data_IF_649677471187
#
_entry.id   IF_649677471187
#
_cell.length_a   1.000
_cell.length_b   1.000
_cell.length_c   1.000
_cell.angle_alpha   90.00
_cell.angle_beta   90.00
_cell.angle_gamma   90.00
#
_symmetry.space_group_name_H-M   'P 1'
#
loop_
_entity.id
_entity.type
_entity.pdbx_description
1 polymer ?
#
# COMPACT_ATOMS: atom_id res chain seq x y z
N UNK A 1 -12.46 9.92 -7.22
CA UNK A 1 -11.42 8.76 -7.78
C UNK A 1 -11.19 7.98 -6.23
N UNK A 2 -10.69 6.83 -6.31
CA UNK A 2 -10.15 6.19 -5.18
C UNK A 2 -8.94 5.40 -5.57
N UNK A 3 -8.26 4.79 -4.86
CA UNK A 3 -6.68 4.13 -4.52
C UNK A 3 -7.48 2.45 -4.53
N UNK A 4 -6.74 1.95 -5.62
CA UNK A 4 -6.83 0.42 -5.37
C UNK A 4 -5.46 -0.35 -4.46
N UNK A 5 -5.50 -1.39 -4.06
CA UNK A 5 -4.07 -2.14 -3.56
C UNK A 5 -3.97 -3.48 -4.42
N UNK A 6 -2.60 -3.43 -4.88
CA UNK A 6 -3.03 -4.65 -5.81
C UNK A 6 -1.26 -5.12 -5.61
N UNK A 7 -1.25 -6.70 -5.29
CA UNK A 7 0.07 -7.32 -4.76
C UNK A 7 0.33 -8.38 -5.83
N UNK A 8 1.98 -8.21 -6.29
CA UNK A 8 2.34 -8.95 -7.44
C UNK A 8 3.07 -7.91 -8.76
N UNK A 9 3.54 -8.76 -9.89
CA UNK A 9 4.48 -7.95 -10.64
C UNK A 9 3.99 -6.93 -11.18
N UNK A 10 4.42 -5.89 -12.49
CA UNK A 10 4.06 -4.84 -12.50
C UNK A 10 2.97 -5.30 -13.78
N UNK A 11 3.67 -6.55 -15.00
CA UNK A 11 2.72 -6.87 -16.01
C UNK A 11 1.19 -7.26 -15.77
N UNK A 12 0.95 -8.04 -14.50
CA UNK A 12 -0.46 -8.13 -13.72
C UNK A 12 -1.34 -6.63 -13.10
N UNK A 13 -0.53 -5.92 -13.21
CA UNK A 13 -0.75 -4.60 -12.62
C UNK A 13 -1.23 -3.38 -13.22
N UNK A 14 -0.50 -3.32 -14.37
CA UNK A 14 -0.55 -2.49 -15.09
C UNK A 14 -0.85 -2.89 -17.12
N UNK A 15 -1.25 -2.35 -17.64
CA UNK A 15 -1.03 -2.46 -19.44
C UNK A 15 0.39 -2.60 -19.74
N UNK A 16 0.62 -3.32 -20.72
CA UNK A 16 2.08 -4.36 -21.44
C UNK A 16 2.82 -3.19 -21.30
N UNK A 17 2.68 -2.10 -22.05
CA UNK A 17 3.74 -0.67 -22.32
C UNK A 17 4.50 -0.54 -21.72
N UNK A 18 2.96 0.34 -20.20
CA UNK A 18 3.26 0.72 -19.10
C UNK A 18 4.47 0.02 -17.74
N UNK A 19 3.52 -1.47 -18.30
CA UNK A 19 4.32 -2.32 -16.87
C UNK A 19 6.51 -2.52 -17.05
N UNK A 20 6.20 -2.46 -18.62
CA UNK A 20 7.56 -2.66 -19.31
C UNK A 20 8.66 -1.55 -18.83
N UNK A 21 7.62 -0.34 -18.70
CA UNK A 21 8.20 0.92 -18.45
C UNK A 21 8.74 0.91 -16.91
N UNK A 22 7.51 0.65 -16.35
CA UNK A 22 7.99 0.44 -14.71
C UNK A 22 8.64 -0.93 -14.17
N UNK A 23 8.99 -1.57 -14.98
CA UNK A 23 10.06 -2.79 -14.51
C UNK A 23 11.49 -2.06 -15.18
N UNK A 24 11.38 -1.66 -16.12
CA UNK A 24 12.55 -0.82 -16.51
C UNK A 24 13.59 0.05 -15.49
N UNK A 25 12.70 0.98 -15.33
CA UNK A 25 12.89 2.02 -14.34
C UNK A 25 13.01 1.40 -13.16
N UNK A 26 12.55 0.38 -12.56
CA UNK A 26 12.72 -0.32 -11.34
C UNK A 26 14.03 -0.92 -11.06
N UNK A 27 14.28 -1.65 -12.35
CA UNK A 27 15.57 -2.12 -12.50
C UNK A 27 16.92 -1.23 -12.34
N UNK A 28 16.53 -0.37 -13.00
CA UNK A 28 17.47 1.03 -13.31
C UNK A 28 17.81 1.14 -12.16
N UNK A 29 17.16 1.54 -11.00
CA UNK A 29 17.06 2.43 -10.25
C UNK A 29 17.64 1.46 -8.75
N UNK A 30 17.17 0.39 -8.42
CA UNK A 30 17.12 -0.51 -7.49
C UNK A 30 18.66 -1.80 -8.23
N UNK A 31 18.61 -2.04 -9.09
CA UNK A 31 19.33 -3.13 -9.52
C UNK A 31 18.94 -4.48 -9.31
N UNK A 32 19.08 -5.78 -10.19
CA UNK A 32 18.39 -6.57 -9.97
C UNK A 32 17.51 -7.61 -11.31
N UNK A 33 17.26 -8.03 -11.29
CA UNK A 33 15.89 -8.71 -12.21
C UNK A 33 15.07 -9.07 -11.17
N UNK A 34 13.58 -8.64 -11.84
CA UNK A 34 12.47 -8.17 -11.31
C UNK A 34 11.62 -9.81 -10.89
N UNK A 35 12.48 -10.28 -10.23
CA UNK A 35 11.89 -12.04 -9.60
C UNK A 35 10.19 -12.47 -9.80
N UNK A 36 9.82 -11.14 -8.90
CA UNK A 36 8.14 -10.91 -8.88
C UNK A 36 7.31 -10.81 -10.11
N UNK A 37 7.70 -11.07 -11.55
CA UNK A 37 6.60 -10.67 -12.34
C UNK A 37 6.09 -11.78 -12.71
N UNK A 38 6.37 -12.90 -12.25
CA UNK A 38 5.92 -14.35 -12.20
C UNK A 38 4.81 -14.21 -11.62
N UNK A 39 4.59 -13.57 -10.42
CA UNK A 39 3.47 -14.08 -9.51
C UNK A 39 2.52 -13.33 -9.82
N UNK A 40 0.93 -13.98 -9.47
CA UNK A 40 -0.06 -13.78 -9.99
C UNK A 40 -0.68 -12.27 -9.22
N UNK A 41 -1.14 -11.78 -9.80
CA UNK A 41 -1.79 -10.40 -9.39
C UNK A 41 -2.69 -10.51 -8.45
N UNK A 42 -2.91 -10.01 -6.93
CA UNK A 42 -4.18 -10.12 -6.10
C UNK A 42 -4.62 -8.67 -5.67
N UNK A 43 -6.19 -8.36 -5.93
CA UNK A 43 -6.59 -7.12 -5.76
C UNK A 43 -7.20 -7.36 -4.52
N UNK A 44 -7.01 -6.76 -3.66
CA UNK A 44 -7.35 -5.83 -1.80
C UNK A 44 -8.00 -4.91 -1.50
N UNK A 45 -8.74 -4.43 -2.83
CA UNK A 45 -9.75 -3.56 -2.63
C UNK A 45 -9.55 -2.08 -2.92
N UNK A 46 -11.02 -1.26 -2.88
CA UNK A 46 -10.13 -0.05 -3.66
C UNK A 46 -10.68 0.54 -2.31
N UNK A 47 -10.18 1.66 -2.05
CA UNK A 47 -10.68 2.89 -0.92
C UNK A 47 -10.84 3.95 -1.58
N UNK A 48 -12.12 5.15 -0.93
CA UNK A 48 -12.00 6.27 -1.42
C UNK A 48 -10.97 7.01 -0.77
N UNK A 49 -10.37 7.83 -2.01
CA UNK A 49 -9.12 8.57 -1.75
C UNK A 49 -9.46 9.31 0.20
N UNK A 50 -10.20 9.62 0.27
CA UNK A 50 -10.45 10.29 1.49
C UNK A 50 -9.96 9.58 2.91
N UNK A 51 -10.14 8.26 2.77
CA UNK A 51 -9.73 7.13 3.55
C UNK A 51 -8.42 7.26 3.76
N UNK A 52 -7.62 7.03 2.86
CA UNK A 52 -6.23 6.99 2.66
C UNK A 52 -5.83 8.63 3.56
N UNK A 53 -5.98 9.41 2.72
CA UNK A 53 -5.85 10.61 3.76
C UNK A 53 -6.06 10.53 5.28
N UNK A 54 -6.83 10.40 5.16
CA UNK A 54 -7.46 9.93 6.66
C UNK A 54 -7.10 8.95 7.71
N UNK A 55 -6.52 7.92 7.12
CA UNK A 55 -5.47 6.96 7.92
C UNK A 55 -4.10 7.66 7.70
N UNK A 56 -3.50 8.33 6.79
CA UNK A 56 -2.08 9.41 7.03
C UNK A 56 -2.52 10.10 7.87
N UNK A 57 -3.13 11.37 8.03
CA UNK A 57 -2.86 11.98 9.22
C UNK A 57 -3.75 11.50 10.72
N UNK A 58 -4.42 10.57 10.82
CA UNK A 58 -4.28 9.89 12.00
C UNK A 58 -2.93 9.14 11.94
N UNK A 59 -2.34 8.70 11.48
CA UNK A 59 -1.00 7.80 11.74
C UNK A 59 -0.18 9.09 12.13
N UNK A 60 0.24 10.28 11.73
CA UNK A 60 0.79 11.39 11.87
C UNK A 60 1.10 11.87 13.17
N UNK A 61 -0.95 11.99 13.61
CA UNK A 61 -1.28 12.50 14.85
C UNK A 61 -0.64 11.23 16.42
N UNK A 62 -1.09 9.87 15.48
CA UNK A 62 -0.47 8.69 16.44
C UNK A 62 1.18 9.11 16.83
N UNK A 63 1.65 8.46 16.09
CA UNK A 63 3.29 8.20 16.19
C UNK A 63 4.59 9.84 15.75
N UNK A 64 3.57 10.69 14.67
CA UNK A 64 4.80 11.57 14.28
C UNK A 64 5.17 11.21 12.98
N UNK A 65 5.56 12.59 12.09
CA UNK A 65 6.02 12.22 10.72
C UNK A 65 7.16 11.60 10.39
N UNK A 66 8.07 11.69 11.37
CA UNK A 66 9.22 10.65 11.54
C UNK A 66 9.14 9.30 11.73
N UNK A 67 8.40 8.94 12.69
CA UNK A 67 8.16 7.16 12.59
C UNK A 67 7.47 6.27 11.80
N UNK A 68 6.86 7.44 10.47
CA UNK A 68 6.36 6.83 9.33
C UNK A 68 6.30 7.53 8.22
N UNK A 69 7.73 7.69 7.42
CA UNK A 69 7.76 7.95 6.65
C UNK A 69 7.91 7.03 5.53
N UNK A 70 7.21 6.08 5.14
CA UNK A 70 7.02 5.03 4.37
C UNK A 70 5.32 4.88 4.10
N UNK A 71 4.49 4.85 4.92
CA UNK A 71 2.75 5.36 4.81
C UNK A 71 3.07 6.88 3.88
N UNK A 72 3.66 7.72 5.07
CA UNK A 72 3.46 9.23 4.42
C UNK A 72 4.25 9.14 2.44
N UNK A 73 4.99 8.65 2.60
CA UNK A 73 6.08 8.34 1.29
C UNK A 73 4.90 8.44 0.02
N UNK A 74 3.89 7.74 0.17
CA UNK A 74 2.64 7.42 -1.00
C UNK A 74 1.83 8.06 -0.54
N UNK A 75 1.60 9.37 -1.77
CA UNK A 75 0.38 9.98 -1.85
C UNK A 75 -0.50 9.22 -2.75
N UNK A 76 -1.70 9.78 -2.81
CA UNK A 76 -3.01 9.79 -3.61
C UNK A 76 -2.87 10.12 -4.90
N UNK A 77 -2.32 10.69 -5.34
CA UNK A 77 -1.93 11.61 -6.65
C UNK A 77 -0.81 10.82 -7.28
N UNK A 78 -1.21 9.63 -8.37
CA UNK A 78 -0.57 8.98 -8.79
C UNK A 78 0.17 7.80 -8.64
N UNK A 79 0.87 7.06 -8.72
CA UNK A 79 0.85 5.86 -8.55
C UNK A 79 2.37 5.59 -7.64
N UNK A 80 2.05 4.44 -6.92
CA UNK A 80 2.98 4.26 -5.54
C UNK A 80 3.42 2.75 -5.76
N UNK A 81 4.68 2.24 -5.25
CA UNK A 81 4.80 0.96 -4.79
C UNK A 81 5.76 0.51 -4.13
N UNK A 82 5.35 0.08 -2.88
CA UNK A 82 5.86 -0.68 -1.71
C UNK A 82 7.06 -2.10 -1.90
N UNK A 83 8.27 -1.63 -2.17
CA UNK A 83 8.75 -2.80 -2.55
C UNK A 83 9.90 -3.59 -1.67
N UNK A 84 9.49 -5.22 -2.12
CA UNK A 84 10.13 -6.14 -0.62
C UNK A 84 11.10 -6.20 -0.38
N UNK A 85 11.79 -4.48 0.24
CA UNK A 85 13.15 -4.34 0.23
C UNK A 85 13.38 -3.05 0.93
N UNK A 86 14.46 -3.48 1.68
CA UNK A 86 14.81 -1.93 2.54
C UNK A 86 15.02 -0.99 1.42
N UNK A 87 14.56 -0.01 0.92
CA UNK A 87 14.52 1.23 -0.28
C UNK A 87 14.49 2.44 1.17
N UNK A 88 14.99 3.71 0.59
CA UNK A 88 14.04 5.01 1.34
C UNK A 88 13.41 5.31 -0.01
N UNK A 89 12.43 6.22 0.85
CA UNK A 89 11.21 6.64 -0.27
C UNK A 89 12.31 7.60 -1.53
N UNK A 90 11.61 7.11 -2.56
CA UNK A 90 12.11 7.83 -3.62
C UNK A 90 11.18 8.07 -4.91
N UNK A 91 11.45 9.09 -5.76
CA UNK A 91 10.47 9.51 -6.77
C UNK A 91 11.21 8.67 -7.68
N UNK A 92 10.29 7.97 -9.06
CA UNK A 92 11.25 7.91 -10.24
C UNK A 92 10.50 8.81 -11.08
N UNK A 93 11.07 9.21 -12.39
CA UNK A 93 10.45 9.74 -13.18
C UNK A 93 9.73 8.72 -14.03
N UNK A 94 8.88 8.75 -15.02
CA UNK A 94 8.22 8.41 -15.86
C UNK A 94 8.15 8.80 -17.06
N UNK A 95 8.36 8.32 -18.17
CA UNK A 95 8.43 8.93 -19.66
C UNK A 95 6.53 9.29 -20.04
N UNK A 96 5.57 8.86 -19.31
CA UNK A 96 4.55 9.95 -19.34
C UNK A 96 3.67 9.80 -17.99
N UNK A 97 2.84 10.66 -17.82
CA UNK A 97 2.04 10.96 -16.41
C UNK A 97 2.75 11.42 -15.15
N UNK A 98 2.44 11.25 -13.91
CA UNK A 98 2.39 11.36 -13.01
C UNK A 98 3.70 10.18 -12.61
N UNK A 99 4.88 11.05 -11.48
CA UNK A 99 6.09 9.89 -11.17
C UNK A 99 5.83 8.69 -10.26
N UNK A 100 6.67 7.37 -10.51
CA UNK A 100 6.41 6.88 -9.82
C UNK A 100 7.61 7.28 -8.44
N UNK A 101 6.10 6.75 -7.19
CA UNK A 101 6.73 6.69 -6.24
C UNK A 101 7.24 5.17 -5.01
N UNK A 102 8.30 4.90 -5.01
CA UNK A 102 8.91 4.07 -3.85
C UNK A 102 9.14 4.23 -2.64
N UNK A 103 8.73 3.26 -2.24
CA UNK A 103 8.80 3.10 -0.45
C UNK A 103 9.12 1.48 -0.08
N UNK A 104 9.33 1.13 0.86
CA UNK A 104 10.25 0.67 1.84
C UNK A 104 8.92 -0.72 1.91
N UNK A 105 8.65 -1.83 1.89
CA UNK A 105 7.50 -2.86 2.19
C UNK A 105 7.57 -3.17 3.93
N UNK A 106 8.92 -3.28 4.04
CA UNK A 106 9.22 -3.89 5.06
C UNK A 106 9.33 -2.76 6.61
N UNK A 107 9.61 -1.66 5.44
CA UNK A 107 9.62 -0.53 6.68
C UNK A 107 7.46 -0.10 6.90
N UNK A 108 7.05 0.14 6.02
CA UNK A 108 5.97 -0.15 5.91
C UNK A 108 4.89 -0.97 7.29
N UNK A 109 5.63 -2.39 6.97
CA UNK A 109 5.20 -2.98 7.84
C UNK A 109 5.27 -2.74 9.52
N UNK A 110 6.70 -2.33 9.86
CA UNK A 110 7.05 -1.82 10.87
C UNK A 110 6.20 -0.98 11.40
N UNK A 111 5.80 0.28 10.12
CA UNK A 111 5.09 1.30 10.61
C UNK A 111 3.23 1.21 11.03
N UNK A 112 3.28 0.06 9.90
CA UNK A 112 1.68 -0.71 10.48
C UNK A 112 1.67 -1.02 12.22
N UNK A 113 2.70 -1.58 12.46
CA UNK A 113 2.55 -2.86 13.30
C UNK A 113 2.63 -1.53 15.08
N UNK A 114 3.47 -0.70 14.80
CA UNK A 114 3.17 0.37 15.44
C UNK A 114 1.51 1.20 15.44
N UNK A 115 1.56 1.34 14.59
CA UNK A 115 -0.10 1.72 14.60
C UNK A 115 -1.16 0.42 15.30
N UNK A 116 -0.61 -0.26 15.22
CA UNK A 116 -1.59 -1.24 15.28
C UNK A 116 -1.56 -1.38 16.88
N UNK A 117 -0.35 -0.95 18.01
CA UNK A 117 -0.06 -0.93 19.17
C UNK A 117 -0.96 0.20 19.58
N UNK A 118 -0.85 1.38 18.70
CA UNK A 118 -1.24 2.56 19.11
C UNK A 118 -3.05 2.82 19.49
N UNK A 119 -3.44 1.61 18.24
CA UNK A 119 -4.90 1.87 17.73
C UNK A 119 -5.58 0.44 18.53
N UNK A 120 -5.30 -0.14 19.22
CA UNK A 120 -5.34 -1.52 19.63
C UNK A 120 -6.05 -2.64 18.97
N UNK A 121 -5.34 -2.54 17.66
CA UNK A 121 -5.76 -3.53 16.28
C UNK A 121 -4.48 -4.64 15.92
N UNK A 122 -5.50 -5.67 15.69
CA UNK A 122 -4.62 -6.73 15.17
C UNK A 122 -3.49 -6.52 13.68
N UNK A 123 -2.65 -7.19 13.20
CA UNK A 123 -2.47 -7.45 12.14
C UNK A 123 -2.42 -8.95 11.92
N UNK A 124 -3.53 -9.94 12.56
CA UNK A 124 -3.36 -10.95 11.43
C UNK A 124 -4.56 -10.88 10.55
N UNK A 125 -4.31 -12.05 9.37
CA UNK A 125 -5.61 -11.67 8.66
C UNK A 125 -6.97 -12.03 8.53
N UNK A 126 -7.24 -12.68 9.83
CA UNK A 126 -8.10 -13.04 10.10
C UNK A 126 -9.12 -11.74 10.69
N UNK A 127 -8.48 -11.17 11.83
CA UNK A 127 -9.32 -9.96 12.38
C UNK A 127 -9.02 -8.87 11.67
N UNK A 128 -8.32 -8.85 10.77
CA UNK A 128 -8.17 -7.53 9.60
C UNK A 128 -9.53 -7.92 8.42
N UNK A 129 -9.68 -9.25 8.14
CA UNK A 129 -10.76 -9.06 7.65
C UNK A 129 -12.12 -9.68 7.96
N UNK A 130 -12.07 -9.13 9.47
CA UNK A 130 -13.01 -9.44 10.14
C UNK A 130 -13.77 -7.47 10.21
N UNK A 131 -12.31 -6.40 10.38
CA UNK A 131 -13.02 -5.29 10.50
C UNK A 131 -12.98 -4.86 9.00
N UNK A 132 -12.37 -5.24 8.40
CA UNK A 132 -13.03 -4.98 7.21
C UNK A 132 -14.68 -4.87 6.28
N UNK A 133 -15.00 -6.59 7.14
CA UNK A 133 -16.66 -6.79 7.17
C UNK A 133 -17.50 -5.84 7.70
N UNK A 134 -16.83 -5.72 8.79
CA UNK A 134 -17.56 -4.59 9.93
C UNK A 134 -17.92 -3.41 9.51
N UNK A 135 -16.64 -2.85 8.56
CA UNK A 135 -16.90 -1.60 8.06
C UNK A 135 -17.31 -1.63 6.61
N UNK A 136 -17.84 -2.56 6.03
CA UNK A 136 -18.56 -2.80 4.83
C UNK A 136 -19.76 -3.21 5.12
N UNK A 137 -20.05 -3.44 6.11
CA UNK A 137 -21.52 -3.91 6.62
C UNK A 137 -22.24 -2.94 7.20
N UNK A 138 -23.44 -2.37 6.58
CA UNK A 138 -24.33 -0.83 6.43
C UNK A 138 -25.09 -1.29 8.17
N UNK A 139 -25.39 -2.42 8.05
CA UNK A 139 -26.24 -2.48 9.13
C UNK A 139 -25.91 -2.61 10.77
N UNK A 140 -24.23 -2.65 10.77
CA UNK A 140 -23.90 -2.59 11.82
C UNK A 140 -23.03 -1.02 12.88
N UNK A 141 -23.70 -0.58 12.20
CA UNK A 141 -23.54 1.02 12.57
C UNK A 141 -22.29 2.25 12.72
N UNK A 142 -21.12 1.09 12.58
CA UNK A 142 -19.70 1.58 12.76
C UNK A 142 -19.24 2.06 11.50
N UNK A 143 -19.56 2.10 10.35
CA UNK A 143 -19.34 2.35 9.18
C UNK A 143 -19.05 3.76 8.75
N UNK A 144 -19.45 4.78 9.57
CA UNK A 144 -19.21 6.37 9.04
C UNK A 144 -18.37 6.99 9.47
N UNK A 145 -17.26 6.29 11.01
CA UNK A 145 -16.87 7.36 12.18
C UNK A 145 -15.00 6.84 11.96
N UNK A 146 -14.92 5.53 10.83
CA UNK A 146 -13.53 5.39 11.18
C UNK A 146 -12.91 4.87 9.90
N UNK A 147 -13.18 5.75 8.71
CA UNK A 147 -12.42 5.65 7.35
C UNK A 147 -11.03 5.40 7.25
N UNK A 148 -9.95 5.87 9.07
CA UNK A 148 -8.65 5.30 8.50
C UNK A 148 -8.66 3.81 8.90
N UNK A 149 -9.31 3.01 9.82
CA UNK A 149 -9.43 2.12 10.00
C UNK A 149 -9.80 0.35 9.30
N UNK A 150 -10.56 1.63 7.99
CA UNK A 150 -11.20 0.25 6.65
C UNK A 150 -9.70 0.64 5.74
N UNK A 151 -9.22 1.90 6.03
CA UNK A 151 -8.16 1.98 5.27
C UNK A 151 -6.67 1.35 5.75
N UNK A 152 -6.21 0.90 7.02
CA UNK A 152 -5.76 0.21 7.96
C UNK A 152 -5.39 -1.19 7.42
N UNK A 153 -6.79 -1.77 7.70
CA UNK A 153 -7.12 -2.95 7.36
C UNK A 153 -6.79 -3.29 5.76
N UNK A 154 -7.28 -2.90 5.23
CA UNK A 154 -6.83 -3.39 3.99
C UNK A 154 -5.55 -3.28 3.48
N UNK A 155 -4.34 -2.10 3.79
CA UNK A 155 -3.28 -2.26 3.69
C UNK A 155 -2.75 -2.80 4.46
N UNK A 156 -2.87 -3.43 5.23
CA UNK A 156 -2.32 -4.26 6.30
C UNK A 156 -2.60 -5.78 5.74
N UNK A 157 -3.74 -5.88 5.30
CA UNK A 157 -3.98 -7.57 4.71
C UNK A 157 -3.32 -7.63 3.71
N UNK A 158 -3.11 -6.39 2.86
CA UNK A 158 -1.95 -5.91 1.21
C UNK A 158 -1.00 -6.22 1.27
N UNK A 159 -0.70 -5.72 2.84
CA UNK A 159 1.36 -5.82 2.83
C UNK A 159 1.92 -7.00 3.54
N UNK A 160 0.47 -7.57 4.18
CA UNK A 160 0.71 -9.37 4.94
C UNK A 160 0.92 -10.25 3.61
N UNK A 161 -0.22 -9.90 2.39
CA UNK A 161 0.41 -11.14 1.27
C UNK A 161 1.44 -10.57 0.35
N UNK A 162 1.58 -9.11 0.63
CA UNK A 162 2.99 -8.72 -0.31
C UNK A 162 4.55 -9.35 0.18
N UNK A 163 4.30 -9.41 1.59
CA UNK A 163 5.43 -9.92 2.49
C UNK A 163 5.81 -11.39 1.98
N UNK A 164 4.41 -12.23 2.35
CA UNK A 164 4.27 -13.52 1.86
C UNK A 164 4.72 -14.19 0.81
N UNK A 165 4.37 -13.72 -0.23
CA UNK A 165 5.23 -13.56 -1.53
C UNK A 165 6.18 -13.34 -2.08
N UNK A 166 7.16 -12.49 -0.91
CA UNK A 166 8.09 -11.58 -1.52
C UNK A 166 7.73 -10.86 -2.92
N UNK A 167 6.86 -9.89 -3.07
CA UNK A 167 6.56 -9.15 -4.49
C UNK A 167 6.18 -8.07 -3.77
N UNK A 168 6.13 -6.86 -4.64
CA UNK A 168 5.56 -5.15 -4.57
C UNK A 168 4.33 -5.71 -4.23
N UNK A 169 3.99 -4.47 -3.28
CA UNK A 169 2.62 -3.66 -3.24
C UNK A 169 2.47 -2.55 -3.91
N UNK A 170 1.26 -2.59 -4.63
CA UNK A 170 1.02 -1.45 -5.66
C UNK A 170 0.06 -0.49 -5.19
N UNK A 171 0.03 0.87 -5.57
CA UNK A 171 -1.06 2.03 -4.64
C UNK A 171 -0.92 2.62 -6.27
N UNK A 172 -2.68 1.86 -6.95
CA UNK A 172 -3.32 2.54 -8.33
C UNK A 172 -4.18 4.10 -7.60
N UNK A 173 -3.72 4.61 -8.18
CA UNK A 173 -5.07 5.95 -8.38
C UNK A 173 -5.48 6.54 -9.26
#
# INVERSE_FOLDING_TARGET
>A
MGVSFKVGGAQGTFESAFALEVAGVLDHAFGGENEWEGVPPCHFGDLAESGWAELQKRGREALGVEAIPNLLGLGVEGRGVYLPAHVQAVTLPLSQGAPLRCASLPGLRNELAQLAECWDLSLEDQALRDLIRIHLDPDDGWVADTPEVLAFARLALAANEAVRKDCPLWLVG
#
